data_IF_823452254068
#
_entry.id   IF_823452254068
#
_cell.length_a   1.000
_cell.length_b   1.000
_cell.length_c   1.000
_cell.angle_alpha   90.00
_cell.angle_beta   90.00
_cell.angle_gamma   90.00
#
_symmetry.space_group_name_H-M   'P 1'
#
loop_
_entity.id
_entity.type
_entity.pdbx_description
1 polymer ?
#
# COMPACT_ATOMS: atom_id res chain seq x y z
N UNK A 1 -6.84 -10.61 12.61
CA UNK A 1 -6.92 -9.71 11.33
C UNK A 1 -5.92 -10.82 10.57
N UNK A 2 -5.08 -11.27 10.76
CA UNK A 2 -3.85 -12.17 10.68
C UNK A 2 -4.77 -13.24 10.04
N UNK A 3 -4.92 -13.83 10.75
CA UNK A 3 -5.30 -15.63 10.60
C UNK A 3 -6.73 -15.40 9.15
N UNK A 4 -7.34 -14.21 9.53
CA UNK A 4 -8.13 -14.18 8.59
C UNK A 4 -7.55 -13.76 7.09
N UNK A 5 -6.59 -12.59 6.94
CA UNK A 5 -5.98 -12.86 5.19
C UNK A 5 -5.28 -14.22 5.45
N UNK A 6 -4.48 -15.01 6.19
CA UNK A 6 -3.44 -16.43 5.75
C UNK A 6 -4.83 -17.46 5.17
N UNK A 7 -5.87 -17.51 5.62
CA UNK A 7 -6.72 -18.14 4.75
C UNK A 7 -7.23 -17.94 3.99
N UNK A 8 -7.28 -16.80 3.47
CA UNK A 8 -7.94 -16.29 1.72
C UNK A 8 -6.55 -16.36 1.14
N UNK A 9 -5.57 -16.26 1.55
CA UNK A 9 -3.98 -15.96 0.58
C UNK A 9 -4.02 -16.89 -0.41
N UNK A 10 -4.75 -18.55 -0.59
CA UNK A 10 -4.73 -19.35 -1.77
C UNK A 10 -5.59 -19.17 -2.69
N UNK A 11 -6.74 -18.18 -2.24
CA UNK A 11 -7.75 -17.74 -3.45
C UNK A 11 -7.55 -16.49 -3.78
N UNK A 12 -6.58 -15.57 -3.50
CA UNK A 12 -6.86 -14.16 -3.02
C UNK A 12 -6.91 -13.36 -4.39
N UNK A 13 -6.16 -14.21 -5.47
CA UNK A 13 -6.11 -13.62 -6.95
C UNK A 13 -7.12 -13.74 -7.60
N UNK A 14 -7.89 -14.80 -7.15
CA UNK A 14 -9.16 -14.84 -7.75
C UNK A 14 -10.12 -14.25 -7.94
N UNK A 15 -10.45 -12.85 -7.16
CA UNK A 15 -10.95 -12.08 -7.28
C UNK A 15 -10.31 -10.75 -8.13
N UNK A 16 -9.19 -10.91 -8.88
CA UNK A 16 -8.05 -9.98 -9.57
C UNK A 16 -8.77 -10.15 -10.92
N UNK A 17 -10.03 -8.70 -11.52
CA UNK A 17 -10.05 -8.67 -12.32
C UNK A 17 -9.09 -8.41 -13.15
N UNK A 18 -9.54 -8.23 -14.86
CA UNK A 18 -8.77 -7.44 -15.84
C UNK A 18 -8.64 -5.74 -15.77
N UNK A 19 -9.89 -5.13 -15.29
CA UNK A 19 -10.08 -3.86 -14.83
C UNK A 19 -9.69 -3.41 -13.83
N UNK A 20 -9.92 -4.26 -12.86
CA UNK A 20 -8.74 -3.95 -11.55
C UNK A 20 -7.43 -3.40 -11.82
N UNK A 21 -7.05 -5.00 -12.33
CA UNK A 21 -5.27 -5.03 -12.92
C UNK A 21 -4.88 -3.43 -13.95
N UNK A 22 -5.42 -3.48 -15.02
CA UNK A 22 -5.65 -2.08 -15.68
C UNK A 22 -5.81 -0.73 -14.51
N UNK A 23 -6.54 -0.19 -13.90
CA UNK A 23 -6.81 0.75 -13.02
C UNK A 23 -5.12 0.70 -12.46
N UNK A 24 -5.02 -0.92 -11.53
CA UNK A 24 -3.59 -0.75 -10.71
C UNK A 24 -2.24 -0.06 -11.73
N UNK A 25 -2.19 -0.61 -12.90
CA UNK A 25 -1.19 -0.13 -13.75
C UNK A 25 -1.40 0.86 -14.45
N UNK A 26 -2.68 1.97 -14.34
CA UNK A 26 -2.86 3.36 -14.60
C UNK A 26 -2.36 3.74 -13.42
N UNK A 27 -2.50 3.71 -12.00
CA UNK A 27 -1.98 4.18 -10.75
C UNK A 27 -0.51 4.56 -10.77
N UNK A 28 0.15 3.09 -11.22
CA UNK A 28 1.31 2.91 -10.59
C UNK A 28 2.03 4.15 -12.11
N UNK A 29 1.78 3.79 -13.16
CA UNK A 29 2.28 4.96 -14.00
C UNK A 29 1.90 6.48 -13.92
N UNK A 30 1.21 6.68 -13.36
CA UNK A 30 0.90 7.83 -12.76
C UNK A 30 1.57 8.56 -11.42
N UNK A 31 2.61 7.63 -10.96
CA UNK A 31 3.36 8.14 -10.12
C UNK A 31 4.87 8.34 -10.23
N UNK A 32 4.80 8.71 -11.30
CA UNK A 32 6.29 9.06 -11.72
C UNK A 32 7.73 8.10 -10.97
N UNK A 33 7.38 6.84 -11.24
CA UNK A 33 8.52 6.25 -10.63
C UNK A 33 10.07 6.22 -11.02
N UNK A 34 11.30 6.68 -10.75
CA UNK A 34 11.98 6.92 -10.93
C UNK A 34 12.90 6.07 -10.83
N UNK A 35 13.88 5.61 -12.06
CA UNK A 35 14.85 4.12 -11.75
C UNK A 35 15.34 4.20 -10.74
N UNK A 36 16.01 3.30 -9.74
CA UNK A 36 16.78 3.62 -8.61
C UNK A 36 15.84 3.87 -7.23
N UNK A 37 14.66 4.23 -7.66
CA UNK A 37 14.03 4.38 -6.27
C UNK A 37 13.81 3.06 -5.43
N UNK A 38 13.70 3.18 -4.09
CA UNK A 38 13.74 2.56 -3.16
C UNK A 38 12.10 2.36 -2.97
N UNK A 39 11.20 1.65 -3.08
CA UNK A 39 9.52 1.57 -3.42
C UNK A 39 9.58 0.55 -2.11
N UNK A 40 8.46 1.07 -0.84
CA UNK A 40 8.11 0.17 0.34
C UNK A 40 6.59 -0.28 -0.26
N UNK A 41 6.14 -1.65 -0.50
CA UNK A 41 4.71 -1.98 -0.90
C UNK A 41 4.41 -2.37 0.46
N UNK A 42 3.36 -2.02 0.96
CA UNK A 42 2.91 -2.07 2.50
C UNK A 42 1.41 -3.08 2.33
N UNK A 43 1.56 -4.15 2.90
CA UNK A 43 0.19 -4.93 2.40
C UNK A 43 0.41 -5.45 1.29
N UNK A 44 1.91 -5.74 0.73
CA UNK A 44 1.83 -6.28 -0.53
C UNK A 44 0.65 -7.68 -0.85
N UNK A 45 0.50 -8.34 -0.07
CA UNK A 45 -0.44 -9.74 -0.08
C UNK A 45 0.49 -10.50 -1.09
N UNK A 46 -0.08 -11.06 -2.00
CA UNK A 46 -0.08 -12.04 -2.90
C UNK A 46 0.81 -10.98 -4.02
N UNK A 47 1.45 -10.01 -3.77
CA UNK A 47 2.42 -9.69 -4.80
C UNK A 47 1.54 -8.52 -5.73
N UNK A 48 0.49 -8.52 -6.03
CA UNK A 48 -0.39 -8.19 -6.97
C UNK A 48 0.53 -6.73 -7.85
N UNK A 49 0.69 -5.95 -6.99
CA UNK A 49 1.41 -4.34 -7.18
C UNK A 49 2.78 -5.04 -7.79
N UNK A 50 3.37 -5.73 -7.61
CA UNK A 50 4.49 -6.20 -7.88
C UNK A 50 4.95 -5.67 -9.63
N UNK A 51 4.29 -6.71 -10.34
CA UNK A 51 4.72 -6.71 -11.37
C UNK A 51 4.68 -5.37 -12.17
N UNK A 52 3.92 -4.34 -11.69
CA UNK A 52 3.87 -2.77 -12.26
C UNK A 52 4.92 -2.12 -11.93
N UNK A 53 5.04 -2.24 -10.74
CA UNK A 53 6.40 -1.27 -9.86
C UNK A 53 8.12 -1.87 -10.40
N UNK A 54 7.77 -3.32 -10.88
CA UNK A 54 8.93 -4.05 -11.27
C UNK A 54 9.09 -3.13 -13.00
N UNK A 55 7.98 -3.36 -13.52
CA UNK A 55 8.24 -2.53 -15.35
C UNK A 55 8.36 -0.94 -14.90
N UNK A 56 8.15 0.02 -14.20
CA UNK A 56 8.30 1.27 -14.07
C UNK A 56 10.28 1.27 -13.30
N UNK A 57 10.03 0.44 -12.34
CA UNK A 57 11.98 0.98 -11.98
C UNK A 57 12.85 0.25 -12.46
N UNK A 58 12.71 -0.81 -13.43
CA UNK A 58 13.82 -1.76 -14.05
C UNK A 58 14.65 -3.18 -13.20
N UNK A 59 15.89 -3.01 -13.46
CA UNK A 59 16.40 -3.12 -12.66
C UNK A 59 17.73 -2.58 -11.69
N UNK A 60 17.42 -1.49 -11.87
CA UNK A 60 17.95 -0.82 -10.80
C UNK A 60 17.39 -0.13 -9.71
N UNK A 61 16.31 -0.45 -9.31
CA UNK A 61 15.92 -0.07 -8.54
C UNK A 61 15.22 -1.23 -6.86
N UNK A 62 14.79 -1.27 -5.88
CA UNK A 62 14.64 -2.08 -4.81
C UNK A 62 13.39 -1.97 -4.89
N UNK A 63 12.36 -2.91 -4.14
CA UNK A 63 10.84 -3.11 -3.87
C UNK A 63 11.35 -3.65 -2.56
N UNK A 64 10.90 -3.40 -1.02
CA UNK A 64 10.34 -3.88 -0.25
C UNK A 64 8.90 -4.16 -0.15
N UNK A 65 8.68 -5.70 -0.42
CA UNK A 65 7.29 -6.03 -0.35
C UNK A 65 7.06 -6.69 1.10
N UNK A 66 6.26 -6.01 2.09
CA UNK A 66 6.34 -6.38 3.61
C UNK A 66 4.39 -6.72 3.45
N UNK A 67 4.53 -7.41 4.45
CA UNK A 67 2.88 -7.97 4.70
C UNK A 67 3.47 -9.02 5.90
N UNK A 68 1.87 -8.61 6.81
CA UNK A 68 2.21 -9.00 8.26
C UNK A 68 1.90 -10.41 8.16
N UNK A 69 1.24 -11.09 7.06
CA UNK A 69 0.29 -12.34 6.76
C UNK A 69 1.53 -13.29 6.15
N UNK A 70 1.91 -14.16 6.97
CA UNK A 70 3.27 -15.10 6.17
C UNK A 70 2.72 -15.91 4.73
N UNK A 71 1.19 -16.28 4.92
CA UNK A 71 0.62 -16.99 3.58
C UNK A 71 0.40 -16.39 2.80
N UNK A 72 0.33 -15.20 2.52
CA UNK A 72 0.35 -13.99 1.57
C UNK A 72 1.32 -13.95 1.14
N UNK A 73 2.62 -13.88 1.74
CA UNK A 73 4.05 -13.54 1.35
C UNK A 73 4.34 -14.88 0.70
N UNK A 74 4.11 -16.00 1.47
CA UNK A 74 4.68 -17.49 0.22
C UNK A 74 4.25 -17.16 -1.13
N UNK A 75 2.46 -17.01 -1.02
CA UNK A 75 1.77 -17.11 -2.21
C UNK A 75 2.45 -15.91 -3.52
N UNK A 76 3.50 -14.82 -2.70
CA UNK A 76 4.05 -14.23 -3.58
C UNK A 76 5.41 -14.65 -3.84
N UNK A 77 5.99 -14.86 -3.10
CA UNK A 77 7.03 -15.71 -3.22
C UNK A 77 7.46 -16.71 -4.10
N UNK A 78 6.40 -17.82 -4.60
CA UNK A 78 6.12 -18.60 -5.33
C UNK A 78 6.01 -18.04 -6.81
N UNK A 79 5.64 -17.08 -6.86
CA UNK A 79 5.26 -15.98 -8.26
C UNK A 79 6.87 -16.11 -8.64
N UNK A 80 7.97 -15.98 -8.41
CA UNK A 80 9.59 -16.04 -8.79
C UNK A 80 9.81 -14.81 -9.31
N UNK A 81 9.29 -13.29 -8.46
CA UNK A 81 9.81 -12.11 -9.09
C UNK A 81 11.64 -12.07 -8.62
N UNK A 82 12.07 -10.97 -9.52
CA UNK A 82 13.74 -10.57 -10.17
C UNK A 82 14.17 -10.29 -8.53
N UNK A 83 15.26 -10.31 -8.24
CA UNK A 83 16.04 -9.94 -7.20
C UNK A 83 15.89 -8.97 -6.49
N UNK A 84 15.37 -7.64 -7.55
CA UNK A 84 15.32 -6.50 -7.15
C UNK A 84 14.19 -6.35 -5.72
N UNK A 85 13.32 -7.30 -5.35
CA UNK A 85 12.08 -7.67 -4.87
C UNK A 85 12.75 -8.43 -3.68
N UNK A 86 12.13 -8.11 -2.34
CA UNK A 86 12.65 -8.62 -1.32
C UNK A 86 11.20 -8.44 -0.27
N UNK A 87 11.29 -9.54 0.17
CA UNK A 87 9.52 -9.72 1.04
C UNK A 87 10.17 -9.61 2.70
N UNK A 88 9.37 -9.07 3.16
CA UNK A 88 9.05 -8.69 4.78
C UNK A 88 8.00 -9.33 5.29
N UNK A 89 8.04 -10.14 6.73
CA UNK A 89 7.07 -10.44 7.35
C UNK A 89 7.33 -9.52 8.17
N UNK A 90 6.52 -8.26 8.35
CA UNK A 90 6.70 -7.39 9.56
C UNK A 90 4.99 -7.14 10.08
N UNK A 91 4.81 -6.38 10.79
CA UNK A 91 3.50 -5.13 10.67
C UNK A 91 4.25 -3.93 10.76
N UNK A 92 2.81 -3.18 9.88
CA UNK A 92 3.27 -1.56 9.64
C UNK A 92 3.18 -0.47 10.86
N UNK A 93 3.14 -1.38 12.18
CA UNK A 93 3.35 -0.47 13.58
C UNK A 93 4.54 -0.46 13.33
N UNK A 94 5.68 -1.51 13.47
CA UNK A 94 7.04 -1.61 13.43
C UNK A 94 7.71 -1.95 11.97
N UNK A 95 8.05 -1.04 10.74
CA UNK A 95 8.46 -1.48 10.15
C UNK A 95 10.09 -1.45 9.92
N UNK A 96 10.22 -2.89 9.50
CA UNK A 96 12.04 -2.75 10.12
C UNK A 96 12.97 -2.60 8.87
N UNK A 97 12.68 -0.89 8.34
CA UNK A 97 13.69 -0.46 7.42
C UNK A 97 14.10 1.14 8.86
N UNK A 98 15.68 0.94 8.26
CA UNK A 98 16.07 2.22 8.80
C UNK A 98 14.93 3.61 8.35
N UNK A 99 15.35 4.67 9.34
CA UNK A 99 14.83 6.19 9.05
C UNK A 99 15.60 6.63 7.75
N UNK A 100 14.52 7.48 6.56
CA UNK A 100 15.11 7.99 5.62
C UNK A 100 15.65 7.27 4.64
N UNK A 101 14.88 6.02 4.16
CA UNK A 101 15.31 5.05 3.53
C UNK A 101 14.69 4.72 2.43
N UNK A 102 13.48 5.42 2.28
CA UNK A 102 12.78 4.41 1.35
C UNK A 102 12.30 6.01 0.32
N UNK A 103 12.05 5.89 -1.04
CA UNK A 103 11.58 6.80 -1.79
C UNK A 103 10.41 7.15 -1.76
N UNK A 104 9.15 6.21 -2.10
CA UNK A 104 8.00 5.79 -2.23
C UNK A 104 7.46 4.61 -1.28
N UNK A 105 6.06 4.62 -0.45
CA UNK A 105 5.86 4.22 0.46
C UNK A 105 4.05 3.87 -0.70
N UNK A 106 3.87 3.22 -0.65
CA UNK A 106 2.97 2.43 -1.26
C UNK A 106 1.43 1.47 -0.62
N UNK A 107 0.39 2.02 -0.19
CA UNK A 107 -0.44 1.48 0.42
C UNK A 107 -1.79 1.23 -0.65
N UNK A 108 -2.06 -0.20 -1.00
CA UNK A 108 -2.65 -0.61 -1.96
C UNK A 108 -3.58 -1.34 -1.73
N UNK A 109 -4.92 -1.05 -1.12
CA UNK A 109 -6.11 -1.78 -0.58
C UNK A 109 -5.91 -2.20 0.98
N UNK A 110 -4.77 -1.85 1.58
CA UNK A 110 -4.43 -2.65 2.78
C UNK A 110 -4.63 -1.30 4.08
N UNK A 111 -5.00 0.46 3.49
CA UNK A 111 -5.13 1.52 4.82
C UNK A 111 -6.01 1.35 5.70
N UNK A 112 -7.43 0.45 5.42
CA UNK A 112 -8.41 0.36 6.46
C UNK A 112 -8.50 -0.40 7.16
N UNK A 113 -7.31 -1.59 7.16
CA UNK A 113 -7.20 -2.70 7.70
C UNK A 113 -5.78 -2.27 9.23
N UNK A 114 -5.34 -1.13 9.05
CA UNK A 114 -4.43 -0.90 9.95
C UNK A 114 -4.70 -0.38 11.12
N UNK A 115 -5.20 -1.41 12.14
CA UNK A 115 -5.56 -1.13 13.45
C UNK A 115 -5.36 0.58 14.18
N UNK A 116 -4.26 0.93 14.50
CA UNK A 116 -3.86 1.95 14.79
C UNK A 116 -3.33 2.76 13.52
N UNK A 117 -3.64 4.06 12.64
CA UNK A 117 -3.72 4.44 11.60
C UNK A 117 -2.49 5.41 11.82
N UNK A 118 -2.66 6.17 13.10
CA UNK A 118 -1.81 7.05 13.24
C UNK A 118 -0.31 6.64 13.58
N UNK A 119 -0.53 5.85 14.73
CA UNK A 119 1.06 4.81 14.42
C UNK A 119 1.84 4.53 13.32
N UNK A 120 0.94 3.79 12.39
CA UNK A 120 1.28 3.54 11.04
C UNK A 120 1.81 4.31 10.26
N UNK A 121 0.65 5.35 9.68
CA UNK A 121 1.40 6.38 9.43
C UNK A 121 3.07 7.11 9.36
N UNK A 122 3.06 7.52 11.01
CA UNK A 122 4.23 7.61 12.22
C UNK A 122 5.65 6.85 11.56
N UNK A 123 5.22 5.55 11.53
CA UNK A 123 6.22 4.39 11.07
C UNK A 123 6.68 5.09 9.36
N UNK A 124 5.54 4.89 8.52
CA UNK A 124 6.15 5.35 7.43
C UNK A 124 6.32 6.85 6.79
N UNK A 125 5.76 7.74 7.40
CA UNK A 125 6.70 8.69 7.26
C UNK A 125 8.54 8.88 7.98
N UNK A 126 8.84 7.81 9.29
CA UNK A 126 10.59 7.46 9.71
C UNK A 126 10.48 7.18 8.21
N UNK A 127 10.78 6.03 7.86
CA UNK A 127 11.57 5.26 7.11
C UNK A 127 11.37 6.68 5.17
N UNK A 128 10.49 6.99 4.91
CA UNK A 128 10.35 7.96 3.79
C UNK A 128 11.40 9.00 4.16
N UNK A 129 12.10 9.10 2.86
CA UNK A 129 13.50 10.09 3.00
C UNK A 129 12.50 11.21 2.50
N UNK A 130 13.56 12.74 2.91
CA UNK A 130 12.82 14.10 2.24
C UNK A 130 12.54 14.12 0.94
N UNK A 131 11.24 14.56 1.11
CA UNK A 131 10.84 14.47 -0.79
C UNK A 131 10.04 13.27 -0.88
N UNK A 132 10.13 12.30 -0.03
CA UNK A 132 9.68 10.96 -0.17
C UNK A 132 8.05 11.00 0.04
N UNK A 133 7.88 10.05 -1.43
CA UNK A 133 5.85 9.77 -1.31
C UNK A 133 5.08 8.62 -0.58
N UNK A 134 4.15 9.05 0.28
CA UNK A 134 3.26 7.76 0.61
C UNK A 134 2.14 7.91 -0.53
N UNK A 135 1.64 7.02 -1.12
CA UNK A 135 0.37 6.80 -1.93
C UNK A 135 -0.80 6.09 -1.05
N UNK A 136 -1.63 6.61 -0.81
CA UNK A 136 -2.61 5.19 -0.46
C UNK A 136 -3.90 5.21 -1.88
N UNK A 137 -4.28 3.46 -2.24
CA UNK A 137 -5.06 3.54 -3.32
C UNK A 137 -5.40 2.67 -3.31
N UNK A 138 -6.77 2.60 -3.82
CA UNK A 138 -7.54 1.89 -3.90
C UNK A 138 -8.33 1.48 -5.49
N UNK A 139 -8.72 0.47 -6.22
CA UNK A 139 -9.08 -0.18 -7.19
C UNK A 139 -11.18 0.54 -6.83
N UNK A 140 -11.80 0.77 -6.44
CA UNK A 140 -13.19 1.65 -5.82
C UNK A 140 -13.10 2.75 -4.93
N UNK A 141 -13.97 3.63 -4.97
CA UNK A 141 -14.52 4.57 -4.36
C UNK A 141 -14.06 4.00 -2.55
N UNK A 142 -13.80 5.27 -1.88
CA UNK A 142 -13.85 5.33 -0.34
C UNK A 142 -15.55 4.98 -0.29
N UNK A 143 -16.46 5.09 -0.64
CA UNK A 143 -17.88 4.54 -0.34
C UNK A 143 -17.87 3.36 -0.39
N UNK A 144 -17.71 2.85 -1.50
CA UNK A 144 -17.72 1.31 -2.24
C UNK A 144 -16.77 0.58 -0.92
N UNK A 145 -15.91 0.70 -0.79
CA UNK A 145 -14.96 0.26 -0.18
C UNK A 145 -15.56 0.09 1.20
N UNK A 146 -15.68 1.00 1.95
CA UNK A 146 -16.79 0.62 3.16
C UNK A 146 -17.63 0.29 3.17
N UNK A 147 -18.50 0.24 2.18
CA UNK A 147 -19.60 -0.83 2.25
C UNK A 147 -19.21 -2.25 2.10
N UNK A 148 -18.53 -2.73 1.39
CA UNK A 148 -17.75 -3.80 1.35
C UNK A 148 -17.53 -4.29 2.17
N UNK A 149 -16.53 -3.88 3.27
CA UNK A 149 -15.96 -4.32 4.29
C UNK A 149 -17.16 -4.42 5.07
N UNK A 150 -18.15 -3.55 5.03
CA UNK A 150 -19.42 -4.08 6.11
C UNK A 150 -20.13 -5.14 5.79
N UNK A 151 -20.73 -5.34 3.95
CA UNK A 151 -21.18 -6.28 3.93
C UNK A 151 -20.43 -7.70 4.07
N UNK A 152 -18.80 -7.83 3.66
CA UNK A 152 -18.31 -8.98 4.17
C UNK A 152 -18.56 -9.27 6.01
N UNK A 153 -18.42 -8.22 6.71
CA UNK A 153 -18.52 -8.63 8.19
C UNK A 153 -17.56 -9.05 9.02
N UNK A 154 -17.81 -9.77 10.26
CA UNK A 154 -16.55 -10.36 10.59
C UNK A 154 -15.49 -9.75 10.75
N UNK A 155 -14.24 -9.81 10.69
CA UNK A 155 -13.04 -9.27 10.85
C UNK A 155 -12.76 -8.11 10.37
N UNK A 156 -13.47 -8.02 9.07
CA UNK A 156 -13.02 -6.58 8.27
C UNK A 156 -14.01 -5.78 8.55
N UNK A 157 -15.44 -5.81 8.95
CA UNK A 157 -16.40 -5.22 9.50
C UNK A 157 -16.45 -3.65 9.45
N UNK A 158 -15.17 -3.33 10.53
CA UNK A 158 -15.07 -2.18 11.09
C UNK A 158 -13.54 -1.43 10.19
N UNK A 159 -13.01 -2.07 9.44
CA UNK A 159 -12.12 -1.12 8.59
C UNK A 159 -12.32 -0.52 7.82
N UNK A 160 -12.39 0.76 8.15
CA UNK A 160 -13.30 1.43 7.13
C UNK A 160 -11.85 2.52 6.61
N UNK A 161 -11.83 3.26 4.69
CA UNK A 161 -11.28 4.15 5.23
C UNK A 161 -11.95 5.48 5.99
N UNK A 162 -11.16 6.19 6.42
CA UNK A 162 -11.69 7.45 7.06
C UNK A 162 -12.11 8.87 6.28
N UNK A 163 -13.04 9.52 6.51
CA UNK A 163 -13.45 10.99 6.21
C UNK A 163 -11.64 11.44 5.31
N UNK A 164 -11.96 12.32 4.10
CA UNK A 164 -10.77 13.02 4.10
C UNK A 164 -10.29 14.42 4.96
N UNK A 165 -11.44 14.62 5.90
CA UNK A 165 -11.30 15.19 6.77
C UNK A 165 -10.21 14.81 7.64
N UNK A 166 -10.52 13.50 8.18
CA UNK A 166 -10.06 12.83 9.57
C UNK A 166 -8.48 12.33 8.91
N UNK A 167 -8.33 12.08 7.41
CA UNK A 167 -7.46 11.69 6.95
C UNK A 167 -6.28 12.27 6.73
N UNK A 168 -6.88 14.06 5.99
CA UNK A 168 -6.35 15.13 5.83
C UNK A 168 -5.09 15.44 7.33
N UNK A 169 -6.33 15.59 8.58
CA UNK A 169 -5.30 15.76 10.13
C UNK A 169 -4.27 14.38 10.28
N UNK A 170 -4.78 13.35 9.97
CA UNK A 170 -4.01 12.16 10.44
C UNK A 170 -2.20 12.59 9.42
N UNK A 171 -2.63 12.55 8.45
CA UNK A 171 -1.42 12.83 7.74
C UNK A 171 -0.53 13.95 7.86
N UNK A 172 -1.09 15.25 8.48
CA UNK A 172 -0.54 16.21 8.89
C UNK A 172 0.26 16.49 10.14
N UNK A 173 -0.59 15.32 10.86
CA UNK A 173 0.07 15.27 12.67
C UNK A 173 1.57 14.67 11.76
N UNK A 174 1.88 13.87 10.77
CA UNK A 174 3.08 12.86 11.20
C UNK A 174 4.00 14.28 9.54
N UNK A 175 3.49 15.35 9.60
CA UNK A 175 5.07 16.20 9.08
C UNK A 175 4.66 15.43 7.20
N UNK A 176 3.51 15.35 6.81
CA UNK A 176 3.24 15.05 5.45
C UNK A 176 2.39 15.73 5.13
N UNK A 177 2.42 16.34 3.61
CA UNK A 177 1.07 17.03 2.92
C UNK A 177 0.87 16.32 1.62
N UNK A 178 -0.54 16.28 1.73
CA UNK A 178 -1.68 15.88 0.83
C UNK A 178 -1.11 16.65 -0.73
N UNK A 179 -0.71 16.57 -1.27
CA UNK A 179 -0.63 17.04 -2.72
C UNK A 179 -1.77 16.52 -3.82
N UNK A 180 -2.10 15.15 -3.69
CA UNK A 180 -3.24 14.92 -4.79
C UNK A 180 -4.61 14.11 -3.95
N UNK A 181 -5.84 14.30 -4.05
CA UNK A 181 -6.75 13.56 -3.26
C UNK A 181 -7.77 13.17 -4.37
N UNK A 182 -8.31 11.99 -4.44
CA UNK A 182 -8.68 11.81 -5.95
C UNK A 182 -10.12 10.23 -5.16
N UNK A 183 -11.34 10.70 -5.34
CA UNK A 183 -12.28 9.62 -4.46
C UNK A 183 -13.17 9.45 -5.66
N UNK A 184 -12.86 8.80 -6.58
CA UNK A 184 -14.03 8.59 -7.79
C UNK A 184 -14.84 7.22 -7.67
N UNK A 185 -15.69 6.71 -8.66
CA UNK A 185 -15.99 5.39 -9.08
C UNK A 185 -15.18 4.47 -8.98
N UNK A 186 -14.29 4.93 -10.15
CA UNK A 186 -13.11 4.08 -10.48
C UNK A 186 -12.04 3.54 -9.46
N UNK A 187 -11.67 5.13 -8.45
CA UNK A 187 -10.28 4.48 -8.01
C UNK A 187 -10.60 5.45 -6.62
N UNK A 188 -10.22 5.33 -5.71
CA UNK A 188 -9.75 6.19 -4.38
C UNK A 188 -8.15 6.21 -4.65
N UNK A 189 -7.69 7.34 -4.75
CA UNK A 189 -6.35 7.79 -4.58
C UNK A 189 -5.84 9.17 -3.57
N UNK A 190 -4.83 8.55 -2.88
CA UNK A 190 -4.17 9.80 -2.14
C UNK A 190 -2.87 9.88 -2.11
N UNK A 191 -2.02 11.41 -2.64
CA UNK A 191 -0.53 10.92 -2.49
C UNK A 191 -0.67 12.48 -1.72
N UNK A 192 0.79 11.63 -0.77
CA UNK A 192 0.95 12.45 0.37
C UNK A 192 2.71 13.04 0.13
N UNK A 193 3.46 14.00 0.62
CA UNK A 193 4.66 14.03 0.51
C UNK A 193 5.37 14.31 1.54
N UNK A 194 6.61 14.42 1.80
CA UNK A 194 7.44 14.44 2.91
C UNK A 194 8.14 15.89 2.97
N UNK A 195 8.24 17.01 3.82
CA UNK A 195 8.62 17.93 3.57
C UNK A 195 9.87 17.66 3.65
N UNK A 196 10.74 18.38 2.35
CA UNK A 196 12.18 18.82 3.28
C UNK A 196 12.24 19.46 4.08
N UNK A 197 13.04 18.88 5.33
CA UNK A 197 13.39 19.55 6.26
C UNK A 197 15.03 20.75 5.85
#
# INVERSE_FOLDING_TARGET
LQEYFDQLAPTWDKELTGERLNCLGNIVKELDIEPGYCVLDIGSGTGVLLPFLIAELGDEGNIVALDFSAEMLCQAQAKNFPPIVRFAQADVLAIPLADNSVDLAICNSVFPHFDDKARALKEIARVLRNNGRLVICHTMSRKMINQLHQSIGGAVAHHLLPSEFKLRELIKQVGLKITRCEDSPERYLVIAERNAR
#
